data_IF_933767730940
#
_entry.id   IF_933767730940
#
_cell.length_a   1.000
_cell.length_b   1.000
_cell.length_c   1.000
_cell.angle_alpha   90.00
_cell.angle_beta   90.00
_cell.angle_gamma   90.00
#
_symmetry.space_group_name_H-M   'P 1'
#
loop_
_entity.id
_entity.type
_entity.pdbx_description
1 polymer ?
#
# COMPACT_ATOMS: atom_id res chain seq x y z
N UNK A 1 20.37 12.57 9.12
CA UNK A 1 21.52 11.66 8.11
C UNK A 1 20.91 10.89 7.01
N UNK A 2 21.59 10.54 6.57
CA UNK A 2 21.66 10.03 4.83
C UNK A 2 20.35 8.67 5.27
N UNK A 3 20.91 7.81 6.37
CA UNK A 3 20.71 6.81 6.33
C UNK A 3 18.55 6.20 5.92
N UNK A 4 18.41 7.66 7.43
CA UNK A 4 17.29 7.42 7.78
C UNK A 4 15.88 8.06 6.42
N UNK A 5 16.85 8.42 5.53
CA UNK A 5 16.22 8.94 4.75
C UNK A 5 16.02 7.87 2.95
N UNK A 6 17.18 7.24 3.49
CA UNK A 6 17.09 6.16 2.05
C UNK A 6 16.23 5.30 2.79
N UNK A 7 16.26 4.57 4.11
CA UNK A 7 15.38 3.71 4.64
C UNK A 7 14.00 4.19 4.42
N UNK A 8 13.51 5.11 4.50
CA UNK A 8 12.34 6.07 4.55
C UNK A 8 11.78 5.50 2.78
N UNK A 9 12.80 5.98 1.62
CA UNK A 9 12.39 5.62 0.65
C UNK A 9 12.50 4.50 0.31
N UNK A 10 13.17 3.74 0.14
CA UNK A 10 13.42 2.30 0.20
C UNK A 10 12.20 1.44 1.07
N UNK A 11 11.99 1.80 2.06
CA UNK A 11 10.84 0.95 2.65
C UNK A 11 8.86 1.43 1.52
N UNK A 12 9.64 3.16 1.29
CA UNK A 12 8.21 3.14 0.78
C UNK A 12 8.12 3.09 -0.93
N UNK A 13 9.33 2.95 -1.23
CA UNK A 13 9.36 1.75 -2.68
C UNK A 13 8.46 0.40 -2.18
N UNK A 14 9.14 -0.33 -1.51
CA UNK A 14 8.68 -1.62 -1.23
C UNK A 14 7.11 -1.54 -1.18
N UNK A 15 6.48 -0.40 -0.29
CA UNK A 15 5.17 -0.57 -0.13
C UNK A 15 4.43 -0.28 -1.13
N UNK A 16 4.59 0.93 -1.73
CA UNK A 16 4.34 1.03 -3.28
C UNK A 16 4.32 0.41 -4.03
N UNK A 17 5.05 -0.85 -4.39
CA UNK A 17 5.20 -1.50 -5.28
C UNK A 17 4.87 -2.75 -4.35
N UNK A 18 4.04 -3.38 -3.68
CA UNK A 18 3.01 -4.34 -3.14
C UNK A 18 1.65 -3.28 -3.15
N UNK A 19 1.55 -2.45 -2.71
CA UNK A 19 0.11 -2.08 -2.90
C UNK A 19 -0.39 -1.97 -3.93
N UNK A 20 0.64 -1.41 -5.31
CA UNK A 20 -0.01 -1.79 -6.86
C UNK A 20 -0.13 -3.19 -7.39
N UNK A 21 0.75 -4.34 -6.64
CA UNK A 21 0.14 -5.69 -6.98
C UNK A 21 -0.34 -6.29 -6.38
N UNK A 22 -1.36 -6.33 -5.01
CA UNK A 22 -1.93 -6.58 -4.51
C UNK A 22 -2.83 -6.94 -4.52
N UNK A 23 -3.92 -5.84 -5.29
CA UNK A 23 -5.20 -5.86 -6.34
C UNK A 23 -5.24 -6.47 -7.21
N UNK A 24 -4.54 -6.33 -8.07
CA UNK A 24 -4.26 -6.97 -9.10
C UNK A 24 -3.52 -8.71 -9.02
N UNK A 25 -2.92 -9.14 -7.86
CA UNK A 25 -2.96 -10.58 -7.08
C UNK A 25 -4.87 -11.04 -6.90
N UNK A 26 -4.96 -10.73 -6.28
CA UNK A 26 -6.44 -11.08 -5.31
C UNK A 26 -7.76 -11.18 -6.63
N UNK A 27 -7.36 -10.57 -7.50
CA UNK A 27 -8.48 -10.30 -8.72
C UNK A 27 -7.95 -11.20 -9.58
N UNK A 28 -7.11 -11.70 -9.97
CA UNK A 28 -6.22 -12.58 -10.78
C UNK A 28 -6.73 -14.46 -9.94
N UNK A 29 -6.80 -14.03 -8.60
CA UNK A 29 -6.87 -16.10 -7.87
C UNK A 29 -8.61 -16.36 -8.17
N UNK A 30 -9.21 -14.80 -8.31
CA UNK A 30 -11.37 -15.19 -8.40
C UNK A 30 -11.69 -15.38 -10.06
N UNK A 31 -10.80 -15.77 -10.76
CA UNK A 31 -10.96 -15.95 -12.49
C UNK A 31 -10.74 -17.80 -12.38
N UNK A 32 -9.73 -17.84 -11.79
CA UNK A 32 -9.85 -20.02 -12.00
C UNK A 32 -10.39 -20.57 -11.21
N UNK A 33 -11.07 -21.79 -11.69
CA UNK A 33 -12.25 -22.44 -10.92
C UNK A 33 -11.80 -23.62 -10.50
N UNK A 34 -10.28 -24.31 -10.24
CA UNK A 34 -9.44 -24.82 -9.34
C UNK A 34 -8.98 -24.26 -8.61
N UNK A 35 -9.96 -25.36 -7.26
CA UNK A 35 -10.10 -25.32 -5.82
C UNK A 35 -8.29 -25.02 -5.24
N UNK A 36 -7.51 -26.47 -5.76
CA UNK A 36 -6.01 -26.03 -5.27
C UNK A 36 -5.10 -24.92 -5.88
N UNK A 37 -5.50 -24.40 -6.97
CA UNK A 37 -4.57 -23.30 -7.21
C UNK A 37 -5.39 -21.68 -6.57
N UNK A 38 -6.42 -21.84 -6.37
CA UNK A 38 -7.02 -21.05 -5.48
C UNK A 38 -6.63 -20.70 -4.27
N UNK A 39 -6.40 -21.83 -3.46
CA UNK A 39 -5.84 -22.04 -1.68
C UNK A 39 -4.42 -21.38 -1.95
N UNK A 40 -3.47 -22.12 -2.82
CA UNK A 40 -2.37 -21.87 -2.99
C UNK A 40 -2.29 -20.27 -3.63
N UNK A 41 -2.63 -19.19 -4.28
CA UNK A 41 -2.65 -18.35 -4.46
C UNK A 41 -3.36 -17.54 -3.54
N UNK A 42 -4.42 -17.71 -2.88
CA UNK A 42 -5.03 -16.96 -1.69
C UNK A 42 -4.38 -16.92 -0.07
N UNK A 43 -2.71 -18.57 -0.31
CA UNK A 43 -1.99 -18.23 0.46
C UNK A 43 -0.94 -17.20 0.54
N UNK A 44 -0.06 -17.71 -0.75
CA UNK A 44 0.79 -16.52 -1.68
C UNK A 44 0.10 -14.83 -1.45
N UNK A 45 -1.31 -14.60 -1.92
CA UNK A 45 -1.73 -13.31 -1.45
C UNK A 45 -1.43 -12.54 0.08
N UNK A 46 -1.96 -13.37 1.14
CA UNK A 46 -1.62 -13.47 2.50
C UNK A 46 -0.21 -13.24 2.75
N UNK A 47 1.10 -13.84 2.29
CA UNK A 47 1.91 -13.99 2.70
C UNK A 47 2.95 -12.56 2.05
N UNK A 48 2.44 -12.53 1.08
CA UNK A 48 2.86 -11.22 0.28
C UNK A 48 2.30 -9.93 1.18
N UNK A 49 1.85 -9.99 1.10
CA UNK A 49 0.70 -8.80 2.44
C UNK A 49 1.22 -8.40 3.95
N UNK A 50 1.39 -10.03 4.52
CA UNK A 50 1.62 -10.03 5.96
C UNK A 50 3.24 -9.65 5.54
N UNK A 51 4.28 -9.97 5.09
CA UNK A 51 5.74 -9.97 5.06
C UNK A 51 6.32 -9.63 4.42
N UNK A 52 5.24 -8.99 3.68
CA UNK A 52 6.18 -7.23 2.70
C UNK A 52 5.45 -6.55 2.28
N UNK A 53 4.05 -6.02 2.46
CA UNK A 53 3.50 -5.44 2.46
C UNK A 53 3.27 -4.72 3.47
N UNK A 54 3.05 -5.11 4.93
CA UNK A 54 2.78 -4.40 5.77
C UNK A 54 3.80 -4.07 6.88
N UNK A 55 4.80 -5.14 7.14
CA UNK A 55 6.45 -4.23 7.62
C UNK A 55 6.81 -2.99 6.75
N UNK A 56 7.09 -3.15 5.18
CA UNK A 56 7.56 -1.87 4.25
C UNK A 56 6.28 -0.80 4.74
N UNK A 57 5.28 -1.14 5.00
CA UNK A 57 3.72 0.33 5.39
C UNK A 57 4.48 0.74 6.58
N UNK A 58 5.30 0.16 7.79
CA UNK A 58 5.23 0.31 9.30
C UNK A 58 6.37 1.42 9.38
N UNK A 59 7.71 0.57 8.22
CA UNK A 59 8.59 1.49 8.12
C UNK A 59 8.80 2.69 7.54
N UNK A 60 8.23 2.67 6.63
CA UNK A 60 7.83 3.75 5.79
C UNK A 60 6.77 4.91 6.27
N UNK A 61 6.61 4.89 7.33
CA UNK A 61 5.17 5.61 8.04
C UNK A 61 6.50 5.71 9.45
N UNK A 62 6.92 5.06 9.65
CA UNK A 62 7.86 5.26 11.36
C UNK A 62 8.96 6.44 10.87
N UNK A 63 9.57 5.83 9.82
CA UNK A 63 10.57 6.75 9.68
C UNK A 63 10.11 7.97 8.90
N UNK A 64 8.96 7.94 8.19
CA UNK A 64 8.27 9.27 7.31
C UNK A 64 8.38 10.42 8.72
N UNK A 65 7.62 9.80 10.03
CA UNK A 65 7.00 10.11 11.20
C UNK A 65 8.45 10.82 12.12
N UNK A 66 9.50 10.01 11.79
CA UNK A 66 10.86 10.44 12.87
C UNK A 66 11.60 11.45 12.25
N UNK A 67 11.00 11.73 10.65
CA UNK A 67 12.25 12.79 9.73
C UNK A 67 11.16 14.06 10.29
N UNK A 68 9.78 13.86 9.92
CA UNK A 68 9.29 15.07 10.60
C UNK A 68 9.22 15.50 11.80
N UNK A 69 9.23 15.03 12.94
CA UNK A 69 9.21 15.64 14.43
C UNK A 69 10.92 16.09 14.32
N UNK A 70 12.09 15.62 13.31
CA UNK A 70 13.39 16.28 13.52
C UNK A 70 13.40 18.02 12.37
N UNK A 71 12.00 17.68 11.50
CA UNK A 71 12.57 19.13 11.15
C UNK A 71 11.32 20.23 11.22
N UNK A 72 10.67 19.74 12.46
CA UNK A 72 10.09 20.41 13.14
C UNK A 72 9.04 21.58 12.23
N UNK A 73 8.83 21.52 11.44
CA UNK A 73 8.01 22.55 10.28
C UNK A 73 6.65 22.16 10.39
N UNK A 74 5.70 22.52 11.06
CA UNK A 74 3.86 22.48 10.62
C UNK A 74 3.19 23.75 10.10
N UNK A 75 4.21 23.29 8.34
CA UNK A 75 3.22 23.53 7.46
C UNK A 75 2.06 23.53 7.22
N UNK A 76 1.01 23.52 5.97
CA UNK A 76 0.05 23.13 5.42
C UNK A 76 0.21 22.24 4.49
N UNK A 77 1.22 22.74 4.07
CA UNK A 77 2.13 21.12 3.39
C UNK A 77 2.06 20.32 3.57
N UNK A 78 2.63 19.97 4.79
CA UNK A 78 2.84 18.48 6.00
C UNK A 78 1.42 17.64 5.93
N UNK A 79 0.52 18.49 6.54
CA UNK A 79 -1.21 18.49 6.54
C UNK A 79 -1.49 17.23 5.32
N UNK A 80 -1.23 18.09 4.33
CA UNK A 80 -1.91 17.20 2.82
C UNK A 80 -0.92 16.41 2.26
N UNK A 81 0.48 16.10 3.07
CA UNK A 81 1.54 15.00 2.47
C UNK A 81 0.79 14.04 3.71
N UNK A 82 0.53 13.92 4.50
CA UNK A 82 0.13 13.17 5.83
C UNK A 82 -1.74 12.60 5.37
N UNK A 83 -2.25 13.13 4.70
CA UNK A 83 -3.78 13.25 4.27
C UNK A 83 -3.67 11.30 3.63
N UNK A 84 -2.71 12.26 2.14
CA UNK A 84 -2.64 11.37 1.22
C UNK A 84 -1.53 10.04 1.69
N UNK A 85 -0.86 10.33 2.60
CA UNK A 85 -0.14 8.77 2.89
C UNK A 85 -1.03 7.89 4.04
N UNK A 86 -2.13 8.88 4.84
CA UNK A 86 -2.86 7.98 5.42
C UNK A 86 -4.54 7.17 4.34
N UNK A 87 -4.48 7.88 3.44
CA UNK A 87 -5.18 7.66 2.31
C UNK A 87 -4.80 6.49 1.52
N UNK A 88 -3.54 6.46 1.30
CA UNK A 88 -2.36 5.35 1.17
C UNK A 88 -2.32 3.93 2.27
N UNK A 89 -2.61 4.42 3.26
CA UNK A 89 -2.45 3.40 4.66
C UNK A 89 -4.03 2.36 4.35
N UNK A 90 -5.06 3.81 4.18
CA UNK A 90 -6.50 2.98 3.87
C UNK A 90 -6.75 2.21 2.80
N UNK A 91 -6.19 2.26 1.82
CA UNK A 91 -6.51 1.18 0.61
C UNK A 91 -4.99 0.23 1.14
N UNK A 92 -4.37 0.40 2.08
CA UNK A 92 -3.63 -1.34 2.39
C UNK A 92 -4.75 -1.46 3.81
N UNK A 93 -4.94 -0.98 4.21
CA UNK A 93 -5.90 -1.62 5.39
C UNK A 93 -7.22 -2.39 4.29
N UNK A 94 -7.70 -1.91 3.18
CA UNK A 94 -8.89 -2.70 2.42
C UNK A 94 -8.02 -3.67 1.19
N UNK A 95 -7.00 -3.62 1.10
CA UNK A 95 -6.37 -4.97 0.78
C UNK A 95 -6.05 -5.82 1.76
N UNK A 96 -5.76 -5.68 2.89
CA UNK A 96 -5.87 -6.57 3.68
C UNK A 96 -7.56 -7.07 3.88
N UNK A 97 -8.26 -6.17 3.99
CA UNK A 97 -9.69 -7.12 4.30
C UNK A 97 -10.06 -7.88 3.15
N UNK A 98 -9.82 -7.86 2.03
CA UNK A 98 -9.42 -8.05 0.58
C UNK A 98 -9.10 -9.32 0.51
N UNK A 99 -7.58 -9.99 1.54
CA UNK A 99 -6.87 -11.08 0.98
C UNK A 99 -7.92 -11.79 2.60
N UNK A 100 -8.21 -11.10 3.22
CA UNK A 100 -9.22 -12.25 4.28
C UNK A 100 -10.69 -12.48 3.63
N UNK A 101 -11.18 -11.78 3.20
CA UNK A 101 -12.42 -12.13 2.13
C UNK A 101 -12.07 -13.40 1.52
N UNK A 102 -11.46 -13.46 0.56
CA UNK A 102 -10.77 -14.55 -0.78
C UNK A 102 -10.46 -15.59 0.28
N UNK A 103 -9.56 -15.89 1.43
CA UNK A 103 -9.02 -16.67 1.83
C UNK A 103 -10.25 -17.66 2.97
N UNK A 104 -12.05 -16.40 3.04
CA UNK A 104 -12.61 -17.44 3.25
C UNK A 104 -13.18 -18.32 2.27
N UNK A 105 -13.80 -17.07 1.43
CA UNK A 105 -14.62 -17.86 -0.13
C UNK A 105 -14.17 -17.05 -1.04
N UNK A 106 -14.14 -17.48 -2.34
CA UNK A 106 -14.32 -17.10 -4.04
C UNK A 106 -15.23 -16.18 -3.67
N UNK A 107 -15.18 -14.58 -3.62
CA UNK A 107 -15.99 -13.91 -4.27
C UNK A 107 -15.68 -13.31 -5.81
N UNK A 108 -16.90 -13.38 -6.97
CA UNK A 108 -16.03 -12.62 -7.59
C UNK A 108 -16.25 -11.40 -7.82
N UNK A 109 -17.21 -10.71 -6.64
CA UNK A 109 -17.61 -9.31 -6.16
C UNK A 109 -16.25 -8.44 -5.92
N UNK A 110 -15.37 -9.08 -5.34
CA UNK A 110 -14.23 -8.88 -5.12
C UNK A 110 -13.49 -8.01 -6.32
N UNK A 111 -13.81 -9.06 -6.89
CA UNK A 111 -13.05 -7.88 -8.32
C UNK A 111 -13.14 -6.46 -8.61
N UNK A 112 -14.18 -6.17 -8.69
CA UNK A 112 -14.78 -4.67 -9.09
C UNK A 112 -13.72 -3.93 -7.71
N UNK A 113 -13.50 -4.50 -6.44
CA UNK A 113 -13.28 -3.70 -5.70
C UNK A 113 -11.30 -3.67 -5.81
N UNK A 114 -11.22 -5.06 -6.37
CA UNK A 114 -9.57 -4.77 -6.97
C UNK A 114 -9.27 -4.01 -8.03
N UNK A 115 -10.28 -3.55 -8.73
CA UNK A 115 -10.14 -2.78 -10.25
C UNK A 115 -10.00 -1.07 -9.22
N UNK A 116 -11.18 -0.99 -8.53
CA UNK A 116 -10.72 0.21 -8.12
C UNK A 116 -9.71 1.00 -6.87
N UNK A 117 -9.40 -0.13 -6.48
CA UNK A 117 -8.15 -0.01 -5.77
C UNK A 117 -6.88 0.14 -6.85
N UNK A 118 -6.89 -0.57 -7.77
CA UNK A 118 -5.80 -0.88 -8.98
C UNK A 118 -5.83 0.71 -9.39
N UNK A 119 -6.99 1.61 -9.30
CA UNK A 119 -7.27 2.64 -10.41
C UNK A 119 -6.36 3.91 -8.98
N UNK A 120 -7.50 3.43 -7.89
CA UNK A 120 -6.86 4.92 -6.68
C UNK A 120 -5.20 4.79 -6.39
N UNK A 121 -4.92 3.54 -5.94
CA UNK A 121 -3.23 3.02 -5.59
C UNK A 121 -2.60 4.50 -6.18
N UNK A 122 -2.08 3.95 -7.84
CA UNK A 122 -1.45 4.71 -8.49
C UNK A 122 -1.81 6.27 -8.43
N UNK A 123 -2.71 6.86 -8.88
CA UNK A 123 -3.35 8.25 -8.63
C UNK A 123 -2.73 9.21 -6.89
N UNK A 124 -2.51 7.82 -6.01
CA UNK A 124 -2.44 8.25 -4.59
C UNK A 124 -0.96 8.45 -4.39
N UNK A 125 -0.45 6.89 -5.02
CA UNK A 125 1.23 7.36 -5.21
C UNK A 125 1.55 8.28 -5.69
N UNK A 126 1.41 9.09 -7.26
CA UNK A 126 1.78 10.00 -7.53
C UNK A 126 1.78 11.30 -7.02
N UNK A 127 0.05 11.26 -6.15
CA UNK A 127 -0.04 13.01 -6.16
C UNK A 127 1.16 12.35 -4.86
N UNK A 128 1.27 11.67 -4.50
CA UNK A 128 2.08 12.43 -2.88
C UNK A 128 3.44 12.06 -3.10
N UNK A 129 4.24 11.36 -4.28
CA UNK A 129 5.54 11.94 -5.19
C UNK A 129 5.42 13.36 -5.61
N UNK A 130 4.34 13.43 -6.40
CA UNK A 130 4.25 14.75 -6.58
C UNK A 130 4.37 16.00 -5.73
N UNK A 131 3.89 15.77 -4.76
CA UNK A 131 3.54 16.51 -3.39
C UNK A 131 5.06 16.59 -2.73
N UNK A 132 5.82 15.40 -2.76
CA UNK A 132 6.90 15.73 -2.09
C UNK A 132 7.96 16.32 -3.05
N UNK A 133 7.66 16.21 -4.27
CA UNK A 133 8.78 17.16 -5.47
C UNK A 133 8.40 18.59 -5.47
N UNK A 134 7.17 19.37 -5.39
CA UNK A 134 6.25 20.53 -5.23
C UNK A 134 6.72 21.33 -4.36
N UNK A 135 6.91 20.82 -3.03
CA UNK A 135 7.83 21.30 -1.87
C UNK A 135 8.20 22.56 -1.81
N UNK A 136 7.78 23.46 -1.60
CA UNK A 136 8.70 24.67 -1.44
C UNK A 136 9.90 25.24 -1.37
N UNK A 137 11.07 25.15 -2.12
CA UNK A 137 12.09 25.18 -1.41
C UNK A 137 12.68 26.38 -0.38
#
# INVERSE_FOLDING_TARGET
MPLLKLLHFAALLCWCGSLLYLPAMIAAGTKRNDQLFYRDHAHLTRMVFTLISTPAALVAIGSGTALFLRDGTLAGWLIVKLTLVTAMALCHALCGVLVLRIEREPDRGVTYQCMALGVLVPVLITLTLWLVLAKPF
#
